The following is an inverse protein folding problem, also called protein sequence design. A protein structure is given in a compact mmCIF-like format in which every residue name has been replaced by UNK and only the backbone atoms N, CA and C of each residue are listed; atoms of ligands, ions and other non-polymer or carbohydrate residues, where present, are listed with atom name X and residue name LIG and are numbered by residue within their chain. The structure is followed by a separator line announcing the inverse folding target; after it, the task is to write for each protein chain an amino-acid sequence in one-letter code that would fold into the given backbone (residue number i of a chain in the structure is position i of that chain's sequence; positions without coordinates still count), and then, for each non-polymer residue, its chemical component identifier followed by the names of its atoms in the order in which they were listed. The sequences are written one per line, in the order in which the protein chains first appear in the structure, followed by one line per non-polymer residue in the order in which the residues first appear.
data_IF_114414506193
#
_entry.id   IF_114414506193
#
_cell.length_a   1.000
_cell.length_b   1.000
_cell.length_c   1.000
_cell.angle_alpha   90.00
_cell.angle_beta   90.00
_cell.angle_gamma   90.00
#
_symmetry.space_group_name_H-M   'P 1'
#
loop_
_entity.id
_entity.type
_entity.pdbx_description
1 polymer ?
#
# COMPACT_ATOMS: atom_id res chain seq x y z
N UNK A 1 8.47 -17.92 10.27
CA UNK A 1 8.10 -18.72 8.92
C UNK A 1 7.59 -17.55 7.98
N UNK A 2 6.72 -16.04 8.65
CA UNK A 2 6.77 -14.62 7.39
C UNK A 2 8.09 -14.38 7.20
N UNK A 3 8.95 -14.30 7.78
CA UNK A 3 9.85 -13.46 7.35
C UNK A 3 10.61 -14.04 5.92
N UNK A 4 10.46 -15.32 5.96
CA UNK A 4 11.27 -16.01 5.03
C UNK A 4 9.88 -15.55 3.85
N UNK A 5 8.77 -15.68 3.95
CA UNK A 5 7.57 -15.21 2.77
C UNK A 5 7.97 -13.89 2.43
N UNK A 6 8.34 -13.25 3.40
CA UNK A 6 8.31 -11.46 2.61
C UNK A 6 9.50 -10.95 2.02
N UNK A 7 10.82 -11.83 2.87
CA UNK A 7 11.85 -11.90 1.52
C UNK A 7 11.60 -12.20 0.24
N UNK A 8 10.80 -13.67 -0.21
CA UNK A 8 10.71 -13.65 -1.55
C UNK A 8 9.99 -12.90 -1.68
N UNK A 9 8.41 -12.53 -1.43
CA UNK A 9 7.94 -11.50 -1.75
C UNK A 9 8.77 -10.16 -2.24
N UNK A 10 9.05 -10.10 -1.62
CA UNK A 10 10.60 -8.34 -2.03
C UNK A 10 11.36 -8.71 -3.01
N UNK A 11 11.57 -10.04 -3.59
CA UNK A 11 12.23 -10.22 -4.38
C UNK A 11 11.91 -10.21 -5.63
N UNK A 12 10.51 -10.76 -5.57
CA UNK A 12 9.76 -11.30 -6.23
C UNK A 12 9.14 -10.10 -6.86
N UNK A 13 8.91 -8.82 -6.21
CA UNK A 13 8.49 -7.49 -6.56
C UNK A 13 10.08 -6.63 -7.62
N UNK A 14 11.32 -6.83 -6.77
CA UNK A 14 12.45 -6.19 -7.18
C UNK A 14 12.60 -7.14 -8.74
N UNK A 15 12.94 -7.82 -8.98
CA UNK A 15 12.51 -8.84 -10.11
C UNK A 15 11.63 -7.89 -11.01
N UNK A 16 10.46 -7.73 -10.78
CA UNK A 16 9.21 -7.56 -11.55
C UNK A 16 9.47 -5.60 -11.76
N UNK A 17 10.18 -5.19 -10.58
CA UNK A 17 10.27 -3.84 -11.42
C UNK A 17 11.70 -3.68 -12.35
N UNK A 18 12.54 -4.54 -12.62
CA UNK A 18 13.31 -4.59 -13.20
C UNK A 18 13.06 -4.81 -15.02
N UNK A 19 12.18 -6.01 -14.45
CA UNK A 19 11.58 -6.31 -15.78
C UNK A 19 10.74 -5.36 -16.51
N UNK A 20 10.16 -4.77 -15.60
CA UNK A 20 9.49 -3.50 -16.27
C UNK A 20 10.13 -2.00 -16.98
N UNK A 21 11.40 -1.76 -16.08
CA UNK A 21 12.25 -1.07 -16.34
C UNK A 21 12.67 -1.33 -17.73
N UNK A 22 13.20 -2.74 -18.16
CA UNK A 22 13.72 -3.05 -18.94
C UNK A 22 12.92 -2.91 -20.34
N UNK A 23 11.88 -3.42 -20.08
CA UNK A 23 10.41 -3.35 -20.90
C UNK A 23 10.10 -2.03 -21.20
N UNK A 24 10.13 -1.04 -20.54
CA UNK A 24 9.68 0.16 -20.52
C UNK A 24 11.47 1.01 -21.83
N UNK A 25 12.61 0.26 -21.18
CA UNK A 25 13.09 1.03 -22.03
C UNK A 25 13.27 0.38 -23.80
N UNK A 26 12.15 -0.32 -23.97
CA UNK A 26 12.09 -1.27 -25.21
C UNK A 26 10.79 -0.67 -25.79
N UNK A 27 10.01 -0.08 -25.35
CA UNK A 27 8.62 0.44 -25.56
C UNK A 27 8.18 1.03 -24.19
N UNK A 28 8.29 2.27 -24.05
CA UNK A 28 7.69 3.33 -23.39
C UNK A 28 6.18 3.70 -23.97
N UNK A 29 5.33 3.11 -24.77
CA UNK A 29 4.13 3.47 -24.89
C UNK A 29 3.28 2.31 -24.55
N UNK A 30 4.04 1.32 -24.00
CA UNK A 30 3.17 0.06 -23.03
C UNK A 30 2.19 0.92 -22.02
N UNK A 31 0.60 0.57 -22.01
CA UNK A 31 0.43 1.27 -20.86
C UNK A 31 -0.15 0.14 -20.01
N UNK A 32 0.29 -1.35 -20.60
CA UNK A 32 -0.07 -2.55 -19.80
C UNK A 32 1.68 -2.69 -19.12
N UNK A 33 3.00 -2.33 -19.43
CA UNK A 33 4.21 -2.63 -18.48
C UNK A 33 4.15 -1.11 -17.20
N UNK A 34 3.64 -0.34 -18.24
CA UNK A 34 3.21 1.05 -17.10
C UNK A 34 2.75 0.55 -15.78
N UNK A 35 1.44 0.16 -15.81
CA UNK A 35 0.71 0.26 -15.58
C UNK A 35 1.24 -1.20 -14.56
N UNK A 36 1.74 -2.01 -14.73
CA UNK A 36 2.20 -2.98 -13.87
C UNK A 36 3.63 -2.57 -12.87
N UNK A 37 4.39 -1.90 -13.70
CA UNK A 37 5.43 -0.73 -13.03
C UNK A 37 5.31 0.00 -11.87
N UNK A 38 4.46 0.77 -12.40
CA UNK A 38 3.19 1.51 -11.43
C UNK A 38 2.73 0.42 -9.91
N UNK A 39 2.05 -0.41 -10.24
CA UNK A 39 1.80 -1.17 -9.39
C UNK A 39 2.66 -2.18 -8.13
N UNK A 40 3.78 -2.69 -9.41
CA UNK A 40 4.71 -3.22 -8.55
C UNK A 40 5.77 -2.18 -7.49
N UNK A 41 5.33 -0.66 -7.87
CA UNK A 41 6.47 -0.12 -6.93
C UNK A 41 5.58 0.36 -5.89
N UNK A 42 4.04 0.49 -5.60
CA UNK A 42 3.15 0.43 -4.87
C UNK A 42 3.46 -0.80 -3.68
N UNK A 43 3.89 -1.85 -4.16
CA UNK A 43 4.06 -3.24 -3.66
C UNK A 43 5.29 -3.06 -2.87
N UNK A 44 6.69 -2.61 -3.31
CA UNK A 44 8.20 -2.38 -3.03
C UNK A 44 7.93 -1.20 -1.43
N UNK A 45 6.95 -0.10 -2.34
CA UNK A 45 7.16 0.64 -1.30
C UNK A 45 6.86 0.37 0.53
N UNK A 46 6.18 -0.91 0.52
CA UNK A 46 5.53 -1.14 1.84
C UNK A 46 6.77 -1.71 2.69
N UNK A 47 7.74 -2.21 1.72
CA UNK A 47 8.88 -2.72 2.51
C UNK A 47 9.93 -1.73 2.84
N UNK A 48 9.41 -0.26 2.37
CA UNK A 48 10.80 0.95 2.66
C UNK A 48 10.07 1.71 4.10
N UNK A 49 10.89 2.79 4.06
CA UNK A 49 10.88 3.22 5.05
C UNK A 49 10.83 4.82 4.86
N UNK A 50 9.54 5.53 5.34
CA UNK A 50 9.28 7.04 5.01
C UNK A 50 9.75 7.59 4.07
N UNK A 51 10.69 8.70 3.80
CA UNK A 51 10.90 9.38 3.17
C UNK A 51 10.82 8.04 1.65
N UNK A 52 11.42 6.99 1.52
CA UNK A 52 12.32 6.36 0.54
C UNK A 52 10.32 5.13 -0.09
N UNK A 53 9.53 5.19 0.71
CA UNK A 53 8.55 4.94 1.06
C UNK A 53 7.31 5.90 0.01
N UNK A 54 7.41 7.21 0.68
CA UNK A 54 6.90 8.25 -0.39
C UNK A 54 7.55 8.68 -1.73
N UNK A 55 8.81 8.33 -1.91
CA UNK A 55 9.18 8.50 -3.30
C UNK A 55 9.18 7.08 -3.92
N UNK A 56 8.96 6.37 -3.51
CA UNK A 56 8.46 4.98 -4.31
C UNK A 56 6.98 5.50 -4.70
N UNK A 57 5.99 5.88 -3.85
CA UNK A 57 4.87 6.11 -4.25
C UNK A 57 4.33 7.13 -5.47
N UNK A 58 5.45 8.17 -5.05
CA UNK A 58 5.37 9.19 -5.90
C UNK A 58 6.00 8.68 -7.75
N UNK A 59 6.54 7.55 -7.57
CA UNK A 59 7.43 7.18 -8.99
C UNK A 59 6.22 6.63 -9.37
N UNK A 60 5.85 5.72 -8.36
CA UNK A 60 4.09 4.82 -8.89
C UNK A 60 3.37 5.93 -9.46
N UNK A 61 2.52 7.09 -9.35
CA UNK A 61 1.72 7.96 -9.53
C UNK A 61 2.26 8.01 -11.36
N UNK A 62 3.77 8.54 -10.88
CA UNK A 62 4.29 9.27 -12.49
C UNK A 62 3.93 8.04 -13.63
N UNK A 63 3.97 7.23 -13.32
CA UNK A 63 4.41 5.82 -13.83
C UNK A 63 2.87 5.08 -14.86
N UNK A 64 1.81 5.47 -13.53
CA UNK A 64 -0.14 4.93 -13.88
C UNK A 64 -0.35 6.28 -14.84
N UNK A 65 -0.37 7.68 -14.00
CA UNK A 65 -0.29 8.99 -14.49
C UNK A 65 0.15 8.41 -16.58
N UNK A 66 1.56 8.43 -16.87
CA UNK A 66 1.86 7.57 -18.02
C UNK A 66 1.18 6.91 -18.56
N UNK A 67 0.46 6.20 -17.72
CA UNK A 67 -0.18 4.70 -18.60
C UNK A 67 -1.28 4.99 -18.76
N UNK A 68 -2.41 5.99 -18.22
CA UNK A 68 -3.71 6.77 -18.66
C UNK A 68 -3.24 7.90 -20.03
N UNK A 69 -2.16 8.51 -20.38
CA UNK A 69 -1.84 9.43 -21.15
C UNK A 69 -1.97 8.47 -22.43
N UNK A 70 -1.08 7.07 -22.15
CA UNK A 70 -1.24 5.98 -23.39
C UNK A 70 -2.63 5.63 -23.66
N UNK A 71 -3.31 5.01 -22.59
CA UNK A 71 -4.44 4.80 -22.54
C UNK A 71 -5.44 4.63 -21.15
N UNK A 72 -6.43 6.49 -22.08
CA UNK A 72 -7.40 7.26 -20.76
C UNK A 72 -8.13 6.01 -20.13
N UNK A 73 -8.53 5.05 -20.66
CA UNK A 73 -9.61 3.80 -20.81
C UNK A 73 -9.07 2.63 -19.67
N UNK A 74 -7.67 2.98 -19.37
CA UNK A 74 -7.24 1.57 -18.78
C UNK A 74 -7.98 1.84 -17.37
N UNK A 75 -8.69 1.08 -16.85
CA UNK A 75 -9.52 0.98 -15.45
C UNK A 75 -7.90 0.10 -14.42
N UNK A 76 -7.45 -0.88 -14.49
CA UNK A 76 -6.14 -1.17 -14.07
C UNK A 76 -5.73 0.15 -13.44
N UNK A 77 -5.39 0.79 -14.16
CA UNK A 77 -4.29 2.02 -14.28
C UNK A 77 -4.72 2.98 -13.36
N UNK A 78 -6.36 3.21 -13.85
CA UNK A 78 -7.32 3.86 -12.58
C UNK A 78 -7.22 3.45 -11.33
N UNK A 79 -7.89 2.55 -11.09
CA UNK A 79 -7.33 1.52 -9.89
C UNK A 79 -5.92 1.50 -9.03
N UNK A 80 -4.93 1.58 -9.52
CA UNK A 80 -3.92 1.38 -8.90
C UNK A 80 -3.03 3.02 -8.82
N UNK A 81 -3.79 3.90 -9.50
CA UNK A 81 -3.70 5.24 -9.09
C UNK A 81 -4.62 5.98 -8.06
N UNK A 82 -6.19 5.29 -7.62
CA UNK A 82 -6.59 5.08 -6.70
C UNK A 82 -5.95 4.43 -4.67
N UNK A 83 -5.01 3.67 -5.23
CA UNK A 83 -4.33 3.34 -4.21
C UNK A 83 -3.51 3.59 -3.89
N UNK A 84 -2.52 4.09 -5.02
CA UNK A 84 -1.44 5.08 -4.77
C UNK A 84 -1.86 6.50 -3.72
N UNK A 85 -3.17 6.65 -4.16
CA UNK A 85 -2.82 8.49 -3.51
C UNK A 85 -3.71 7.93 -2.21
N UNK A 86 -4.22 7.14 -2.12
CA UNK A 86 -4.56 6.36 -1.02
C UNK A 86 -3.17 6.13 0.64
N UNK A 87 -2.83 5.78 -0.46
CA UNK A 87 -1.04 5.10 0.71
C UNK A 87 -0.69 6.46 1.17
N UNK A 88 -0.19 7.69 -0.47
CA UNK A 88 0.56 8.75 -0.04
C UNK A 88 -0.69 9.76 1.12
N UNK A 89 -2.15 9.71 0.87
CA UNK A 89 -2.51 10.52 2.17
C UNK A 89 -1.98 9.73 2.98
N UNK A 90 -2.44 8.55 3.93
CA UNK A 90 -1.84 7.62 4.57
C UNK A 90 -0.25 8.27 5.18
N UNK A 91 0.80 8.24 4.54
CA UNK A 91 1.55 9.04 4.81
C UNK A 91 2.18 10.54 4.94
N UNK A 92 1.00 11.10 5.22
CA UNK A 92 0.64 12.85 5.26
C UNK A 92 0.21 12.57 6.65
N UNK A 93 0.75 13.07 7.75
CA UNK A 93 -0.47 12.87 9.45
C UNK A 93 -0.69 14.10 9.52
N UNK A 94 -1.41 15.34 8.47
CA UNK A 94 -1.97 15.98 8.55
C UNK A 94 -3.22 15.65 7.62
N UNK A 95 -4.37 15.50 8.40
CA UNK A 95 -5.73 15.03 7.29
C UNK A 95 -6.13 16.23 6.42
N UNK A 96 -5.71 17.59 6.87
CA UNK A 96 -6.28 18.52 5.92
C UNK A 96 -5.45 18.77 4.57
N UNK A 97 -4.04 18.03 4.61
CA UNK A 97 -3.56 17.82 3.80
C UNK A 97 -3.23 16.80 3.27
N UNK A 98 -3.57 15.61 3.48
CA UNK A 98 -3.98 14.40 3.16
C UNK A 98 -5.78 14.20 2.11
N UNK A 99 -6.15 15.12 2.85
CA UNK A 99 -8.12 14.84 2.03
C UNK A 99 -7.84 15.35 0.40
N UNK A 100 -6.83 15.88 0.13
CA UNK A 100 -7.07 15.82 -1.26
C UNK A 100 -6.61 15.00 -1.77
N UNK A 101 -5.77 14.22 -1.40
CA UNK A 101 -5.47 12.82 -1.95
C UNK A 101 -6.58 11.94 -1.78
N UNK A 102 -7.17 11.45 -0.72
CA UNK A 102 -7.93 10.79 -0.56
C UNK A 102 -9.05 11.26 -1.50
N UNK A 103 -9.63 12.17 -2.19
CA UNK A 103 -10.55 12.91 -3.06
C UNK A 103 -10.34 12.30 -4.19
N UNK A 104 -8.88 12.58 -4.47
CA UNK A 104 -8.20 11.76 -6.04
C UNK A 104 -8.38 10.02 -6.26
N UNK A 105 -8.07 10.04 -4.58
CA UNK A 105 -8.38 8.28 -4.66
C UNK A 105 -9.82 8.08 -5.01
N UNK A 106 -10.79 8.29 -4.34
CA UNK A 106 -12.02 7.82 -4.58
C UNK A 106 -12.80 8.31 -5.86
N UNK A 107 -11.83 9.47 -6.55
CA UNK A 107 -12.42 9.83 -8.02
C UNK A 107 -11.51 8.75 -9.35
N UNK A 108 -10.26 8.28 -8.99
CA UNK A 108 -9.80 6.89 -9.67
C UNK A 108 -10.53 5.98 -9.63
N UNK A 109 -11.05 5.06 -8.29
CA UNK A 109 -11.70 4.09 -8.01
C UNK A 109 -13.24 4.03 -8.63
N UNK A 110 -13.47 5.25 -8.49
CA UNK A 110 -14.98 5.46 -9.38
C UNK A 110 -15.02 5.77 -11.03
N UNK A 111 -14.02 5.99 -11.66
CA UNK A 111 -13.40 6.05 -12.58
C UNK A 111 -13.60 4.68 -13.46
N UNK A 112 -12.39 4.12 -12.45
CA UNK A 112 -12.27 2.34 -12.67
C UNK A 112 -13.26 1.56 -12.70
N UNK A 113 -14.46 1.73 -11.56
CA UNK A 113 -15.60 1.12 -11.12
C UNK A 113 -16.94 1.13 -12.64
N UNK A 114 -16.49 2.62 -12.96
CA UNK A 114 -17.52 2.60 -14.54
C UNK A 114 -17.16 2.14 -15.60
N UNK A 115 -15.90 1.91 -15.63
CA UNK A 115 -15.39 1.30 -17.31
C UNK A 115 -15.81 -0.57 -16.56
N UNK A 116 -15.50 -0.90 -15.81
CA UNK A 116 -15.50 -2.15 -15.19
C UNK A 116 -16.70 -2.53 -14.02
N UNK A 117 -18.00 -2.15 -14.33
CA UNK A 117 -18.77 -2.39 -12.68
C UNK A 117 -19.28 -3.88 -12.35
N UNK A 118 -18.90 -4.77 -12.89
CA UNK A 118 -18.75 -6.15 -12.54
C UNK A 118 -17.60 -6.43 -11.68
N UNK A 119 -16.59 -5.44 -11.57
CA UNK A 119 -15.09 -5.93 -10.74
C UNK A 119 -15.48 -5.64 -9.65
N UNK A 120 -16.30 -6.28 -8.62
CA UNK A 120 -15.44 -6.71 -7.28
C UNK A 120 -15.12 -5.90 -6.46
N UNK A 121 -13.87 -5.75 -7.26
CA UNK A 121 -12.36 -5.19 -6.54
C UNK A 121 -12.47 -3.63 -6.41
N UNK A 122 -13.14 -3.06 -8.03
CA UNK A 122 -12.89 -1.63 -7.73
C UNK A 122 -14.36 -1.71 -7.12
N UNK A 123 -15.68 -1.86 -7.07
CA UNK A 123 -16.79 -1.58 -6.05
C UNK A 123 -16.09 -1.52 -4.73
N UNK A 124 -15.49 -2.44 -4.08
CA UNK A 124 -14.99 -2.85 -2.31
C UNK A 124 -13.98 -1.55 -2.49
N UNK A 125 -13.33 -1.13 -3.05
CA UNK A 125 -12.04 -0.09 -3.16
C UNK A 125 -12.80 1.26 -3.03
N UNK A 126 -14.19 1.35 -3.56
CA UNK A 126 -15.05 3.04 -3.52
C UNK A 126 -15.09 2.50 -1.90
N UNK A 127 -15.90 1.60 -1.66
CA UNK A 127 -16.66 1.46 -0.41
C UNK A 127 -15.72 1.83 0.57
N UNK A 128 -14.04 1.34 0.60
CA UNK A 128 -13.74 1.30 1.67
C UNK A 128 -12.56 2.80 1.47
N UNK A 129 -12.88 3.84 0.37
CA UNK A 129 -12.60 5.39 0.14
C UNK A 129 -13.31 5.78 0.78
N UNK A 130 -13.97 5.82 0.69
CA UNK A 130 -15.41 6.60 1.72
C UNK A 130 -15.31 6.76 3.43
N UNK A 131 -14.66 5.79 3.66
CA UNK A 131 -14.26 5.27 5.05
C UNK A 131 -12.58 5.65 5.46
N UNK A 132 -11.52 6.10 4.74
CA UNK A 132 -10.10 6.61 4.43
C UNK A 132 -9.93 7.74 5.66
N UNK A 133 -10.64 8.49 5.33
CA UNK A 133 -10.30 9.38 5.93
C UNK A 133 -10.62 9.37 7.49
N UNK A 134 -11.51 8.90 7.96
CA UNK A 134 -11.62 7.91 9.31
C UNK A 134 -10.69 7.43 9.57
N UNK A 135 -10.15 6.47 8.64
CA UNK A 135 -9.20 5.65 9.35
C UNK A 135 -7.48 6.17 9.68
N UNK A 136 -7.67 7.43 9.22
CA UNK A 136 -6.13 7.91 8.61
C UNK A 136 -6.31 8.61 10.11
N UNK A 137 -7.45 9.08 10.72
CA UNK A 137 -7.75 9.96 12.17
C UNK A 137 -7.04 8.80 13.03
N UNK A 138 -7.94 7.78 13.13
CA UNK A 138 -7.65 6.61 13.72
C UNK A 138 -6.06 6.37 13.99
N UNK A 139 -5.17 5.90 12.84
CA UNK A 139 -3.93 5.69 12.62
C UNK A 139 -3.23 6.69 13.08
N UNK A 140 -3.29 7.96 12.58
CA UNK A 140 -2.37 8.85 13.03
C UNK A 140 -3.01 9.23 14.78
N UNK A 141 -3.82 8.83 15.36
CA UNK A 141 -4.01 9.48 16.56
C UNK A 141 -3.86 8.08 17.79
N UNK A 142 -3.54 6.93 17.16
CA UNK A 142 -3.42 6.00 18.00
C UNK A 142 -1.75 5.26 17.66
N UNK A 143 -0.94 5.52 16.52
CA UNK A 143 0.01 5.14 16.04
C UNK A 143 1.16 6.21 16.20
N UNK A 144 0.80 7.27 16.45
CA UNK A 144 2.05 8.32 16.61
C UNK A 144 1.81 8.79 17.85
N UNK A 145 0.92 9.08 18.36
CA UNK A 145 0.79 9.89 19.75
C UNK A 145 1.43 9.70 20.93
N UNK A 146 2.30 8.40 21.20
CA UNK A 146 2.93 7.88 22.05
C UNK A 146 4.59 8.21 22.32
N UNK A 147 5.04 9.14 21.39
CA UNK A 147 6.11 9.38 21.49
C UNK A 147 6.48 11.02 21.78
N UNK A 148 5.75 11.71 22.37
CA UNK A 148 5.86 13.01 23.02
C UNK A 148 5.43 13.36 24.26
N UNK A 149 6.30 13.56 25.47
CA UNK A 149 6.22 13.58 26.40
C UNK A 149 6.31 12.75 27.36
N UNK A 150 7.66 12.44 27.92
CA UNK A 150 8.31 13.09 29.46
C UNK A 150 9.97 12.91 29.80
N UNK A 151 10.44 14.31 29.10
CA UNK A 151 11.56 14.75 29.22
C UNK A 151 11.77 15.16 31.39
N UNK A 152 11.65 14.29 32.05
CA UNK A 152 11.95 14.61 33.41
C UNK A 152 13.26 13.88 33.74
N UNK A 153 14.00 14.53 34.58
CA UNK A 153 15.58 13.67 35.15
C UNK A 153 15.37 13.21 35.83
N UNK A 154 16.33 11.76 35.89
CA UNK A 154 16.11 10.36 37.18
C UNK A 154 17.22 10.85 38.04
N UNK A 155 16.23 10.97 39.40
CA UNK A 155 17.81 10.92 40.53
C UNK A 155 18.05 9.32 40.65
N UNK A 156 19.63 9.29 41.38
CA UNK A 156 20.69 7.97 41.23
C UNK A 156 19.74 6.76 42.34
N UNK A 157 20.15 5.60 42.04
CA UNK A 157 20.36 4.64 42.90
C UNK A 157 20.88 3.33 41.89
N UNK A 158 21.64 2.26 42.75
CA UNK A 158 22.18 1.30 42.07
C UNK A 158 21.59 0.18 41.93
N UNK A 159 22.21 -0.73 40.86
CA UNK A 159 22.23 -2.27 40.99
C UNK A 159 21.44 -3.41 40.51
N UNK A 160 21.65 -3.95 39.81
CA UNK A 160 21.42 -5.25 39.59
C UNK A 160 21.69 -5.44 37.72
N UNK A 161 22.23 -6.37 36.94
CA UNK A 161 22.24 -6.55 35.95
C UNK A 161 21.26 -7.38 35.08
N UNK A 162 20.11 -7.26 34.35
CA UNK A 162 19.98 -7.86 33.84
C UNK A 162 19.70 -7.66 32.54
N UNK A 163 20.13 -8.54 31.65
CA UNK A 163 20.14 -8.15 30.05
C UNK A 163 18.67 -8.72 29.48
N UNK A 164 18.19 -7.68 28.90
CA UNK A 164 16.71 -7.42 28.37
C UNK A 164 17.12 -6.68 26.97
N UNK A 165 17.49 -7.49 26.21
CA UNK A 165 17.22 -7.00 24.59
C UNK A 165 16.28 -6.35 24.71
N UNK A 166 16.64 -5.05 24.27
CA UNK A 166 15.91 -3.53 23.89
C UNK A 166 15.40 -4.00 22.85
N UNK A 167 14.18 -4.59 22.83
CA UNK A 167 12.97 -4.78 21.26
C UNK A 167 12.61 -3.42 20.53
N UNK A 168 13.13 -3.18 19.84
CA UNK A 168 13.08 -2.09 19.19
C UNK A 168 11.36 -1.72 18.69
N UNK A 169 11.05 -0.83 19.64
CA UNK A 169 9.83 -0.97 19.77
C UNK A 169 9.19 0.11 18.14
N UNK A 170 10.14 0.41 17.82
CA UNK A 170 9.76 1.61 16.26
C UNK A 170 9.79 0.52 15.25
N UNK A 171 10.20 -0.85 15.41
CA UNK A 171 9.67 -1.67 13.98
C UNK A 171 8.63 -2.26 14.42
N UNK A 172 8.34 -2.60 15.35
CA UNK A 172 6.11 -3.21 15.45
C UNK A 172 5.51 -2.65 15.56
N UNK A 173 5.59 -0.98 15.74
CA UNK A 173 4.62 0.29 14.99
C UNK A 173 4.87 0.45 13.99
N UNK A 174 6.17 0.38 13.46
CA UNK A 174 5.97 0.62 11.52
C UNK A 174 4.96 -0.27 11.18
N UNK A 175 5.37 -2.30 11.35
CA UNK A 175 4.18 -3.31 10.63
C UNK A 175 3.28 -3.31 11.29
N UNK A 176 2.82 -2.49 12.63
CA UNK A 176 1.64 -2.17 12.81
C UNK A 176 0.66 -1.30 11.85
N UNK A 177 1.31 -0.05 11.65
CA UNK A 177 1.35 1.11 10.52
C UNK A 177 0.81 0.48 8.97
N UNK A 178 1.83 -0.47 8.80
CA UNK A 178 1.71 -1.31 7.91
C UNK A 178 0.71 -2.55 7.51
N UNK A 179 0.57 -2.98 8.94
CA UNK A 179 -0.22 -4.00 8.59
C UNK A 179 -1.54 -3.43 8.44
N UNK A 180 -2.09 -2.44 9.26
CA UNK A 180 -3.39 -1.46 9.21
C UNK A 180 -4.14 -1.40 7.69
N UNK A 181 -2.71 -0.77 7.09
CA UNK A 181 -2.76 -0.14 5.99
C UNK A 181 -2.83 -2.11 4.84
N UNK A 182 -2.15 -2.47 5.39
CA UNK A 182 -2.32 -4.16 4.75
C UNK A 182 -3.77 -4.88 4.95
N UNK A 183 -4.60 -4.12 6.03
CA UNK A 183 -5.78 -4.65 6.45
C UNK A 183 -7.11 -3.85 5.55
N UNK A 184 -6.32 -2.71 5.29
CA UNK A 184 -7.37 -1.60 4.34
C UNK A 184 -7.58 -2.15 3.19
N UNK A 185 -5.92 -2.63 2.30
CA UNK A 185 -6.12 -3.22 1.51
C UNK A 185 -5.73 -4.34 0.91
N UNK A 186 -5.09 -5.00 1.82
CA UNK A 186 -5.05 -6.55 2.28
C UNK A 186 -6.58 -7.19 2.45
N UNK A 187 -7.87 -7.08 3.00
CA UNK A 187 -9.30 -7.24 2.28
C UNK A 187 -9.12 -8.26 0.91
N UNK A 188 -8.69 -7.04 0.14
CA UNK A 188 -9.47 -7.07 -0.97
C UNK A 188 -8.77 -8.00 -1.96
N UNK A 189 -7.22 -8.37 -1.88
CA UNK A 189 -6.43 -10.03 -2.82
C UNK A 189 -6.89 -10.97 -2.23
N UNK A 190 -7.14 -11.54 -0.70
CA UNK A 190 -7.31 -12.72 -0.68
C UNK A 190 -8.97 -13.44 -0.30
N UNK A 191 -9.61 -12.60 -1.45
CA UNK A 191 -11.37 -13.10 -1.76
C UNK A 191 -11.62 -13.67 -2.73
N UNK A 192 -10.41 -13.29 -3.85
CA UNK A 192 -10.41 -13.70 -5.30
C UNK A 192 -9.93 -15.10 -5.70
N UNK A 193 -9.22 -15.95 -4.73
CA UNK A 193 -8.53 -17.21 -5.06
C UNK A 193 -9.27 -18.42 -4.69
N UNK A 194 -10.01 -18.33 -3.34
CA UNK A 194 -10.62 -19.66 -3.04
C UNK A 194 -11.48 -20.27 -3.59
N UNK A 195 -12.24 -19.77 -4.75
CA UNK A 195 -13.56 -20.37 -5.31
C UNK A 195 -13.74 -21.02 -6.75
N UNK A 196 -12.67 -21.37 -7.40
CA UNK A 196 -12.18 -21.70 -8.66
C UNK A 196 -11.39 -23.43 -8.15
N UNK A 197 -11.12 -24.18 -7.56
CA UNK A 197 -10.70 -25.18 -7.52
C UNK A 197 -11.74 -26.36 -7.02
N UNK A 198 -12.29 -26.65 -7.09
CA UNK A 198 -13.64 -27.68 -6.25
C UNK A 198 -13.64 -28.78 -7.71
N UNK A 199 -13.31 -29.41 -7.55
CA UNK A 199 -13.30 -30.35 -8.65
C UNK A 199 -14.82 -30.61 -8.63
N UNK A 200 -15.48 -31.39 -9.71
CA UNK A 200 -16.62 -32.04 -9.66
C UNK A 200 -17.07 -33.36 -9.10
N UNK A 201 -17.68 -34.01 -7.88
CA UNK A 201 -18.26 -34.56 -8.02
C UNK A 201 -18.78 -36.25 -8.92
N UNK A 202 -17.79 -37.49 -8.36
CA UNK A 202 -18.49 -38.40 -9.42
C UNK A 202 -19.13 -38.68 -9.49
N UNK A 203 -20.07 -38.78 -10.84
CA UNK A 203 -21.01 -39.29 -11.29
C UNK A 203 -21.60 -40.57 -10.83
N UNK A 204 -22.55 -40.94 -10.00
CA UNK A 204 -23.05 -42.46 -9.98
C UNK A 204 -24.16 -42.38 -10.41
#
# INVERSE_FOLDING_TARGET
MEMSSDFDRLLFFEHARRTAEATYDKNPLDADNLTRWGGVLLELSQFQNGDESKKMIQDAIDRLEEALVVNPRKHDALWCLGNAYTSNAFLIPDLDEARGDFQKATQYFEQAYELEPENELYKKSLEVAAKAPELHVEIHKHGLGQQGMAAGPPPSSSTKQQQSTKKSKGSELKYDIFGWIILAVGIVTWLGFAKSNVPPPPSR
#
